data_IF_172892800555
#
_entry.id   IF_172892800555
#
_cell.length_a   1.000
_cell.length_b   1.000
_cell.length_c   1.000
_cell.angle_alpha   90.00
_cell.angle_beta   90.00
_cell.angle_gamma   90.00
#
_symmetry.space_group_name_H-M   'P 1'
#
loop_
_entity.id
_entity.type
_entity.pdbx_description
1 polymer ?
#
# COMPACT_ATOMS: atom_id res chain seq x y z
N UNK A 1 0.91 -1.67 19.69
CA UNK A 1 0.66 -0.55 19.75
C UNK A 1 0.75 0.42 20.60
N UNK A 2 1.43 1.59 21.22
CA UNK A 2 0.95 2.69 22.42
C UNK A 2 -0.34 3.33 21.53
N UNK A 3 -0.74 4.37 22.45
CA UNK A 3 -1.47 5.26 22.09
C UNK A 3 -0.14 6.37 21.76
N UNK A 4 -0.24 7.29 20.84
CA UNK A 4 0.42 9.03 20.50
C UNK A 4 -0.52 9.85 21.10
N UNK A 5 -0.17 10.48 22.31
CA UNK A 5 -1.18 11.98 21.92
C UNK A 5 -1.28 12.85 21.02
N UNK A 6 -2.10 13.59 20.10
CA UNK A 6 -1.86 14.29 19.44
C UNK A 6 -3.21 14.42 18.54
N UNK A 7 -3.97 15.20 17.94
CA UNK A 7 -4.66 15.75 16.87
C UNK A 7 -4.74 15.15 15.58
N UNK A 8 -5.19 14.43 14.78
CA UNK A 8 -5.23 14.23 13.90
C UNK A 8 -4.99 15.26 13.01
N UNK A 9 -4.31 15.00 11.46
CA UNK A 9 -4.17 16.04 10.58
C UNK A 9 -5.78 16.69 10.14
N UNK A 10 -6.60 15.34 9.77
CA UNK A 10 -8.10 16.31 9.11
C UNK A 10 -8.98 17.32 10.53
N UNK A 11 -7.97 17.05 11.57
CA UNK A 11 -8.66 17.87 12.64
C UNK A 11 -7.52 19.37 12.56
N UNK A 12 -6.91 19.35 12.60
CA UNK A 12 -6.02 20.35 12.47
C UNK A 12 -5.37 21.02 11.54
N UNK A 13 -5.29 20.51 10.47
CA UNK A 13 -4.72 20.95 9.19
C UNK A 13 -5.29 22.13 8.85
N UNK A 14 -6.29 22.66 8.98
CA UNK A 14 -7.13 23.95 8.56
C UNK A 14 -6.90 25.16 9.50
N UNK A 15 -6.25 25.00 10.55
CA UNK A 15 -5.50 25.69 11.55
C UNK A 15 -4.10 26.57 11.47
N UNK A 16 -3.17 25.16 10.12
CA UNK A 16 -1.87 25.52 9.97
C UNK A 16 -1.54 26.72 8.93
N UNK A 17 -0.77 27.42 9.29
CA UNK A 17 -0.10 28.11 8.32
C UNK A 17 0.08 27.55 7.32
N UNK A 18 0.69 28.62 6.27
CA UNK A 18 1.41 27.82 4.73
C UNK A 18 3.00 27.42 5.12
N UNK A 19 3.86 27.54 6.44
CA UNK A 19 4.86 27.42 6.64
C UNK A 19 4.96 26.27 7.77
N UNK A 20 4.05 26.07 8.42
CA UNK A 20 3.58 24.65 9.01
C UNK A 20 3.11 23.33 7.98
N UNK A 21 2.42 24.02 7.24
CA UNK A 21 1.65 22.74 6.10
C UNK A 21 2.88 22.49 5.64
N UNK A 22 3.56 23.05 4.90
CA UNK A 22 5.14 22.84 3.84
C UNK A 22 5.88 21.82 4.78
N UNK A 23 5.99 22.46 6.36
CA UNK A 23 7.01 21.43 7.07
C UNK A 23 6.12 19.67 6.68
N UNK A 24 4.91 19.92 7.71
CA UNK A 24 4.29 18.77 7.77
C UNK A 24 4.50 17.70 6.50
N UNK A 25 4.34 18.20 5.15
CA UNK A 25 4.12 17.72 4.00
C UNK A 25 5.88 16.87 3.91
N UNK A 26 6.49 17.85 3.98
CA UNK A 26 8.12 17.38 3.77
C UNK A 26 8.26 16.91 4.85
N UNK A 27 7.52 16.25 5.95
CA UNK A 27 7.98 15.31 6.93
C UNK A 27 7.54 13.97 6.62
N UNK A 28 6.25 14.29 6.13
CA UNK A 28 5.10 12.95 5.28
C UNK A 28 6.12 12.79 4.17
N UNK A 29 6.89 13.00 3.45
CA UNK A 29 7.31 12.79 2.15
C UNK A 29 8.65 12.29 2.73
N UNK A 30 9.38 12.46 3.52
CA UNK A 30 10.65 11.87 4.22
C UNK A 30 10.24 10.39 4.68
N UNK A 31 8.73 10.26 5.47
CA UNK A 31 8.50 8.45 5.79
C UNK A 31 8.20 8.42 4.61
N UNK A 32 7.67 8.45 4.02
CA UNK A 32 7.35 7.40 2.62
C UNK A 32 8.55 7.45 2.00
N UNK A 33 9.36 7.79 1.84
CA UNK A 33 10.89 8.06 1.09
C UNK A 33 11.65 6.23 2.31
N UNK A 34 11.45 6.91 3.40
CA UNK A 34 12.56 5.90 4.62
C UNK A 34 11.66 4.53 4.40
N UNK A 35 10.19 4.33 3.89
CA UNK A 35 9.51 3.18 3.95
C UNK A 35 10.14 2.58 2.79
N UNK A 36 10.40 3.42 1.56
CA UNK A 36 10.52 2.57 -0.24
C UNK A 36 11.79 2.08 0.45
N UNK A 37 12.66 2.42 0.60
CA UNK A 37 14.03 1.92 1.51
C UNK A 37 14.54 0.83 2.28
N UNK A 38 13.34 0.44 2.85
CA UNK A 38 12.98 -0.90 3.43
C UNK A 38 13.11 -1.99 2.39
N UNK A 39 14.43 -2.72 2.66
CA UNK A 39 14.76 -3.91 2.20
C UNK A 39 13.80 -4.73 1.45
N UNK A 40 13.29 -5.19 0.53
CA UNK A 40 12.48 -6.22 0.06
C UNK A 40 13.50 -6.83 0.68
N UNK A 41 12.34 -8.33 0.99
CA UNK A 41 12.43 -9.80 1.63
C UNK A 41 12.36 -10.37 0.58
N UNK A 42 13.18 -11.53 1.01
CA UNK A 42 13.16 -12.66 -0.70
C UNK A 42 11.50 -13.12 -0.78
N UNK A 43 10.15 -12.06 -0.60
CA UNK A 43 9.07 -12.06 -1.41
C UNK A 43 8.41 -10.72 -1.36
N UNK A 44 7.30 -10.91 -2.24
CA UNK A 44 6.18 -9.92 -2.49
C UNK A 44 4.82 -10.17 -1.43
N UNK A 45 5.05 -9.26 -0.50
CA UNK A 45 3.55 -9.58 0.50
C UNK A 45 3.80 -8.55 1.31
N UNK A 46 2.87 -8.37 2.70
CA UNK A 46 2.66 -7.71 3.60
C UNK A 46 4.22 -8.11 4.59
N UNK A 47 4.62 -7.23 5.20
CA UNK A 47 5.19 -7.46 6.49
C UNK A 47 4.86 -9.04 7.48
N UNK A 48 5.65 -10.13 7.79
CA UNK A 48 5.78 -10.97 8.89
C UNK A 48 5.06 -12.11 7.69
N UNK A 49 5.41 -12.27 6.30
CA UNK A 49 4.89 -13.10 5.61
C UNK A 49 3.17 -13.02 5.34
N UNK A 50 2.96 -11.94 4.99
CA UNK A 50 1.30 -11.19 4.95
C UNK A 50 0.93 -11.30 3.31
N UNK A 51 -0.54 -11.31 3.40
CA UNK A 51 -0.97 -10.99 1.72
C UNK A 51 -0.69 -10.14 0.94
N UNK A 52 -0.66 -9.76 -0.06
CA UNK A 52 -0.36 -8.89 -0.90
C UNK A 52 -2.73 -8.11 -0.89
N UNK A 53 -1.96 -6.45 0.15
CA UNK A 53 -3.55 -6.08 -0.04
C UNK A 53 -4.06 -4.86 -1.03
N UNK A 54 -3.08 -5.22 -2.55
CA UNK A 54 -3.59 -5.03 -3.29
C UNK A 54 -5.36 -5.02 -4.03
N UNK A 55 -5.68 -3.60 -4.17
CA UNK A 55 -7.37 -3.63 -4.11
C UNK A 55 -7.64 -4.60 -5.58
N UNK A 56 -6.93 -4.57 -6.13
CA UNK A 56 -7.37 -5.74 -7.83
C UNK A 56 -6.98 -7.32 -7.17
N UNK A 57 -6.62 -7.88 -5.72
CA UNK A 57 -6.60 -8.80 -4.99
C UNK A 57 -7.35 -8.87 -4.39
N UNK A 58 -8.15 -8.16 -3.79
CA UNK A 58 -8.95 -7.78 -2.55
C UNK A 58 -10.18 -9.23 -2.73
N UNK A 59 -10.73 -9.52 -4.12
CA UNK A 59 -11.77 -10.46 -4.15
C UNK A 59 -11.03 -11.72 -5.05
N UNK A 60 -9.41 -11.36 -5.27
CA UNK A 60 -8.42 -13.05 -5.61
C UNK A 60 -8.61 -13.75 -4.33
N UNK A 61 -8.63 -14.86 -5.02
CA UNK A 61 -8.40 -16.39 -4.01
C UNK A 61 -6.46 -16.91 -3.03
N UNK A 62 -5.95 -16.00 -4.38
CA UNK A 62 -4.41 -15.79 -4.08
C UNK A 62 -4.30 -14.65 -4.06
N UNK A 63 -3.46 -14.56 -2.79
CA UNK A 63 -2.74 -13.25 -2.40
C UNK A 63 -1.70 -12.87 -2.09
N UNK A 64 -0.75 -14.00 -1.86
CA UNK A 64 0.50 -14.50 -1.51
C UNK A 64 0.40 -14.17 0.02
N UNK A 65 1.67 -14.48 0.67
CA UNK A 65 2.89 -13.39 -0.09
C UNK A 65 3.63 -14.15 -1.13
N UNK A 66 4.31 -13.74 -2.25
CA UNK A 66 4.89 -14.37 -3.67
C UNK A 66 6.42 -14.95 -3.29
N UNK A 67 6.86 -16.01 -3.70
CA UNK A 67 8.65 -16.27 -3.71
C UNK A 67 9.23 -15.25 -4.79
N UNK A 68 8.79 -15.04 -5.91
CA UNK A 68 9.22 -13.73 -6.78
C UNK A 68 7.45 -13.05 -7.78
N UNK A 69 8.61 -12.41 -8.59
CA UNK A 69 7.68 -11.79 -9.23
C UNK A 69 6.70 -12.23 -10.35
N UNK A 70 7.02 -13.89 -10.67
CA UNK A 70 6.37 -14.49 -11.84
C UNK A 70 4.95 -15.27 -11.27
N UNK A 71 4.84 -15.34 -9.75
CA UNK A 71 3.27 -16.23 -9.31
C UNK A 71 2.55 -14.70 -9.18
N UNK A 72 3.19 -13.81 -8.80
CA UNK A 72 2.85 -12.64 -7.84
C UNK A 72 2.14 -11.90 -9.48
N UNK A 73 3.32 -12.06 -10.66
CA UNK A 73 2.60 -11.59 -11.94
C UNK A 73 1.43 -12.01 -12.30
N UNK A 74 1.36 -13.65 -12.20
CA UNK A 74 0.23 -14.27 -12.75
C UNK A 74 -1.24 -14.37 -11.98
N UNK A 75 -0.99 -13.93 -10.35
CA UNK A 75 -2.24 -13.52 -9.77
C UNK A 75 -2.86 -12.59 -10.18
N UNK A 76 -2.01 -11.28 -10.60
CA UNK A 76 -2.75 -9.97 -11.01
C UNK A 76 -3.03 -10.39 -12.55
N UNK A 77 -2.70 -10.86 -13.36
CA UNK A 77 -3.43 -11.35 -14.50
C UNK A 77 -4.62 -12.06 -14.26
N UNK A 78 -4.98 -13.24 -13.95
CA UNK A 78 -5.86 -14.15 -13.03
C UNK A 78 -7.03 -13.49 -12.53
N UNK A 79 -6.83 -12.02 -11.39
CA UNK A 79 -7.59 -11.23 -10.74
C UNK A 79 -8.18 -10.72 -11.83
N UNK A 80 -7.70 -9.76 -12.51
CA UNK A 80 -7.89 -8.97 -13.85
C UNK A 80 -8.49 -9.70 -14.61
N UNK A 81 -8.71 -10.98 -15.12
CA UNK A 81 -9.42 -11.83 -16.08
C UNK A 81 -10.81 -11.98 -15.58
N UNK A 82 -10.59 -12.21 -14.53
CA UNK A 82 -11.63 -12.52 -13.69
C UNK A 82 -12.54 -11.60 -13.19
N UNK A 83 -12.28 -9.97 -13.57
CA UNK A 83 -13.39 -9.16 -13.52
C UNK A 83 -13.54 -8.68 -14.31
N UNK A 84 -12.59 -8.50 -15.75
CA UNK A 84 -13.15 -8.51 -17.40
C UNK A 84 -14.09 -8.93 -17.42
N UNK A 85 -14.63 -7.73 -18.11
CA UNK A 85 -16.28 -8.27 -18.78
C UNK A 85 -15.74 -8.77 -20.02
N UNK A 86 -17.01 -10.24 -19.72
CA UNK A 86 -16.55 -11.22 -20.73
C UNK A 86 -17.48 -10.96 -21.81
N UNK A 87 -16.69 -10.35 -23.15
CA UNK A 87 -17.48 -10.28 -24.65
C UNK A 87 -18.46 -11.48 -24.96
N UNK A 88 -19.42 -10.93 -24.75
CA UNK A 88 -20.48 -11.97 -25.59
C UNK A 88 -20.46 -12.21 -27.20
N UNK A 89 -19.78 -12.70 -27.26
CA UNK A 89 -19.88 -13.10 -29.07
C UNK A 89 -21.00 -14.15 -29.69
#
# INVERSE_FOLDING_TARGET
MSFVEGQSLDTAWETYDSITRNQVTNQLKEYLHELRQISHRNYIGSVDFGPVTDPILESHHVKGPFDSEEPFNKAIIDAYQSKAPKRQI
#
